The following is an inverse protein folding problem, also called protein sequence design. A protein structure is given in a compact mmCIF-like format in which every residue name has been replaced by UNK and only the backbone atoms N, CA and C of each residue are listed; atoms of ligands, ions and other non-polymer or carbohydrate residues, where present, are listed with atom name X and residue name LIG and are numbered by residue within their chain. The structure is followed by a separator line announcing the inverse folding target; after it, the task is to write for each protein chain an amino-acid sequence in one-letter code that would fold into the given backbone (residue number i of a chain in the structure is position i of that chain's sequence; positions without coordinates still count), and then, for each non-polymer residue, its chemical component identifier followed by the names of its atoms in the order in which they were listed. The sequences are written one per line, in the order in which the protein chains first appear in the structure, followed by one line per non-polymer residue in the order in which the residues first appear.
data_IF_659382963176
#
_entry.id   IF_659382963176
#
_cell.length_a   1.000
_cell.length_b   1.000
_cell.length_c   1.000
_cell.angle_alpha   90.00
_cell.angle_beta   90.00
_cell.angle_gamma   90.00
#
_symmetry.space_group_name_H-M   'P 1'
#
loop_
_entity.id
_entity.type
_entity.pdbx_description
1 polymer ?
#
# COMPACT_ATOMS: atom_id res chain seq x y z
N UNK A 1 11.47 8.78 -29.10
CA UNK A 1 11.12 9.09 -27.42
C UNK A 1 11.86 9.71 -26.69
N UNK A 2 11.23 10.69 -26.10
CA UNK A 2 11.68 12.43 -25.34
C UNK A 2 12.30 11.81 -24.10
N UNK A 3 13.60 11.50 -24.11
CA UNK A 3 14.18 11.29 -22.50
C UNK A 3 13.60 12.09 -21.99
N UNK A 4 13.15 12.35 -20.85
CA UNK A 4 13.04 13.23 -20.03
C UNK A 4 14.26 13.00 -19.42
N UNK A 5 14.52 14.11 -18.15
CA UNK A 5 15.56 14.80 -17.44
C UNK A 5 15.23 13.86 -16.67
N UNK A 6 16.27 13.08 -15.28
CA UNK A 6 15.52 12.64 -14.75
C UNK A 6 15.48 13.22 -13.35
N UNK A 7 16.21 14.44 -13.26
CA UNK A 7 15.30 15.45 -12.34
C UNK A 7 14.37 15.82 -12.07
N UNK A 8 13.51 16.13 -13.69
CA UNK A 8 12.49 16.70 -13.67
C UNK A 8 11.50 15.18 -13.48
N UNK A 9 12.20 13.91 -13.64
CA UNK A 9 11.45 13.07 -13.41
C UNK A 9 10.97 12.92 -12.23
N UNK A 10 11.92 12.81 -11.04
CA UNK A 10 11.03 12.93 -9.72
C UNK A 10 11.17 13.95 -9.05
N UNK A 11 10.94 15.07 -9.46
CA UNK A 11 10.13 16.05 -9.47
C UNK A 11 8.70 15.90 -9.45
N UNK A 12 8.32 15.70 -10.98
CA UNK A 12 6.96 15.23 -10.99
C UNK A 12 6.36 14.07 -10.75
N UNK A 13 7.12 13.52 -10.29
CA UNK A 13 6.44 12.15 -9.21
C UNK A 13 6.43 12.46 -8.05
N UNK A 14 7.15 13.39 -7.45
CA UNK A 14 7.04 13.80 -6.13
C UNK A 14 5.65 15.14 -5.75
N UNK A 15 5.64 15.98 -6.76
CA UNK A 15 4.50 16.94 -7.49
C UNK A 15 3.60 15.67 -7.32
N UNK A 16 2.90 14.46 -7.98
CA UNK A 16 2.21 13.85 -8.16
C UNK A 16 1.89 13.03 -6.76
N UNK A 17 2.78 12.65 -6.05
CA UNK A 17 2.19 11.89 -4.65
C UNK A 17 1.96 12.51 -4.22
N UNK A 18 2.22 14.18 -4.04
CA UNK A 18 1.96 15.59 -2.97
C UNK A 18 -0.03 15.44 -2.92
N UNK A 19 -0.19 15.75 -4.39
CA UNK A 19 -0.96 16.16 -4.63
C UNK A 19 -1.71 15.01 -4.12
N UNK A 20 -1.82 13.73 -4.81
CA UNK A 20 -2.62 12.60 -4.39
C UNK A 20 -2.86 12.23 -2.88
N UNK A 21 -1.90 12.20 -1.98
CA UNK A 21 -1.75 12.17 -0.26
C UNK A 21 -2.60 13.64 -0.17
N UNK A 22 -2.30 14.60 -0.39
CA UNK A 22 -3.01 16.07 0.58
C UNK A 22 -4.70 16.09 -0.19
N UNK A 23 -4.73 15.61 -1.74
CA UNK A 23 -6.37 14.93 -1.80
C UNK A 23 -6.89 14.18 -0.80
N UNK A 24 -6.34 13.03 -0.45
CA UNK A 24 -6.89 11.99 0.34
C UNK A 24 -6.64 12.27 1.64
N UNK A 25 -5.36 12.80 2.00
CA UNK A 25 -5.02 12.96 3.58
C UNK A 25 -6.01 14.57 4.35
N UNK A 26 -6.52 15.63 3.74
CA UNK A 26 -7.22 16.33 3.83
C UNK A 26 -8.64 16.21 3.58
N UNK A 27 -9.26 15.25 3.52
CA UNK A 27 -10.63 14.93 2.79
C UNK A 27 -11.06 15.25 4.67
N UNK A 28 -12.61 15.28 4.41
CA UNK A 28 -13.32 15.87 5.34
C UNK A 28 -14.83 15.15 4.87
N UNK A 29 -15.19 14.17 6.14
CA UNK A 29 -16.88 13.22 5.68
C UNK A 29 -16.55 12.68 4.25
N UNK A 30 -15.48 12.38 3.39
CA UNK A 30 -15.62 11.68 2.49
C UNK A 30 -15.06 9.96 2.59
N UNK A 31 -15.91 9.31 2.22
CA UNK A 31 -15.70 7.52 1.90
C UNK A 31 -16.81 7.17 3.06
N UNK A 32 -17.38 5.75 2.85
CA UNK A 32 -18.23 5.15 3.58
C UNK A 32 -17.83 4.73 5.05
N UNK A 33 -16.87 4.65 5.09
CA UNK A 33 -15.72 4.15 6.15
C UNK A 33 -15.58 5.81 6.91
N UNK A 34 -15.73 6.92 6.70
CA UNK A 34 -14.89 7.96 7.88
C UNK A 34 -15.89 8.74 8.75
N UNK A 35 -17.03 8.42 8.79
CA UNK A 35 -18.10 8.83 9.47
C UNK A 35 -18.05 7.70 10.96
N UNK A 36 -18.01 6.17 9.97
CA UNK A 36 -17.96 5.10 11.18
C UNK A 36 -16.12 5.45 11.68
N UNK A 37 -15.21 5.48 11.23
CA UNK A 37 -14.26 5.33 12.24
C UNK A 37 -13.89 6.90 12.88
N UNK A 38 -14.39 7.48 12.33
CA UNK A 38 -14.60 8.97 13.67
C UNK A 38 -15.36 8.36 15.10
N UNK A 39 -16.63 8.23 14.86
CA UNK A 39 -17.45 7.19 15.85
C UNK A 39 -16.23 6.99 16.76
N UNK A 40 -15.47 5.56 16.27
CA UNK A 40 -14.57 4.48 16.96
C UNK A 40 -13.87 5.26 17.28
N UNK A 41 -13.19 6.63 16.97
CA UNK A 41 -12.09 7.36 17.42
C UNK A 41 -12.43 8.07 18.93
N UNK A 42 -14.07 8.91 18.68
CA UNK A 42 -14.48 9.61 19.67
C UNK A 42 -14.75 8.35 20.82
N UNK A 43 -15.17 7.54 20.40
CA UNK A 43 -15.49 6.16 21.65
C UNK A 43 -14.36 5.69 22.40
N UNK A 44 -12.91 5.70 21.82
CA UNK A 44 -11.68 5.25 22.47
C UNK A 44 -11.14 6.26 23.41
N UNK A 45 -12.04 7.65 24.06
CA UNK A 45 -11.34 8.32 25.18
C UNK A 45 -11.31 7.40 26.76
N UNK A 46 -10.44 7.16 26.73
CA UNK A 46 -10.05 6.95 28.10
C UNK A 46 -9.92 5.56 28.40
N UNK A 47 -10.80 4.49 27.26
CA UNK A 47 -10.58 3.20 27.18
C UNK A 47 -10.11 2.47 26.01
N UNK A 48 -9.70 1.78 25.60
CA UNK A 48 -9.52 0.86 24.02
C UNK A 48 -10.68 0.64 24.03
N UNK A 49 -11.51 0.72 22.31
CA UNK A 49 -12.51 0.32 22.17
C UNK A 49 -13.21 -0.79 21.77
N UNK A 50 -13.76 -1.80 22.08
CA UNK A 50 -13.82 -3.17 22.21
C UNK A 50 -14.77 -3.67 20.69
N UNK A 51 -15.24 -2.41 20.27
CA UNK A 51 -16.25 -2.97 18.83
C UNK A 51 -14.76 -2.59 17.58
N UNK A 52 -13.13 -2.28 18.11
CA UNK A 52 -12.15 -2.15 17.08
C UNK A 52 -10.97 -3.72 17.63
N UNK A 53 -11.49 -4.79 16.29
CA UNK A 53 -10.96 -6.30 16.23
C UNK A 53 -9.21 -5.68 16.47
N UNK A 54 -9.23 -4.73 15.04
CA UNK A 54 -7.41 -5.04 15.48
C UNK A 54 -6.91 -4.01 16.47
N UNK A 55 -5.88 -5.01 17.26
CA UNK A 55 -5.06 -3.75 18.36
C UNK A 55 -4.36 -2.89 17.82
N UNK A 56 -3.53 -2.89 16.55
CA UNK A 56 -3.07 -1.92 16.19
C UNK A 56 -4.55 -0.27 15.88
N UNK A 57 -5.14 -0.61 15.75
CA UNK A 57 -6.15 0.53 15.51
C UNK A 57 -6.89 0.81 16.61
N UNK A 58 -7.32 0.12 17.63
CA UNK A 58 -7.63 -0.01 19.04
C UNK A 58 -6.21 1.05 19.93
N UNK A 59 -5.49 0.93 19.28
CA UNK A 59 -4.26 1.53 20.35
C UNK A 59 -4.02 3.07 19.49
N UNK A 60 -3.52 2.86 18.27
CA UNK A 60 -3.69 4.03 17.59
C UNK A 60 -5.14 5.17 18.05
N UNK A 61 -5.87 4.98 17.94
CA UNK A 61 -7.49 5.49 18.20
C UNK A 61 -7.20 6.00 20.02
N UNK A 62 -6.95 5.02 20.72
CA UNK A 62 -6.69 5.09 22.28
C UNK A 62 -5.21 6.47 22.35
N UNK A 63 -4.37 6.06 21.67
CA UNK A 63 -3.54 7.02 22.70
C UNK A 63 -3.79 8.30 21.94
N UNK A 64 -4.19 8.27 20.25
CA UNK A 64 -4.27 9.64 19.87
C UNK A 64 -5.17 10.29 20.14
N UNK A 65 -6.31 9.88 20.68
CA UNK A 65 -7.47 10.67 21.54
C UNK A 65 -7.46 10.89 22.72
N UNK A 66 -6.09 10.07 23.71
CA UNK A 66 -6.12 10.54 24.74
C UNK A 66 -5.27 11.61 25.15
N UNK A 67 -4.00 11.61 24.05
CA UNK A 67 -3.06 13.29 23.61
C UNK A 67 -3.11 14.18 22.79
N UNK A 68 -4.73 14.07 22.58
CA UNK A 68 -5.15 15.66 22.07
C UNK A 68 -5.17 15.39 20.01
N UNK A 69 -4.64 14.53 19.92
CA UNK A 69 -4.68 14.58 18.15
C UNK A 69 -5.75 14.31 17.66
N UNK A 70 -5.93 14.93 16.43
CA UNK A 70 -7.40 15.05 15.93
C UNK A 70 -7.44 13.89 15.00
N UNK A 71 -8.65 12.98 14.61
CA UNK A 71 -9.14 12.32 13.76
C UNK A 71 -8.70 12.46 12.33
N UNK A 72 -8.52 13.93 11.78
CA UNK A 72 -7.92 14.52 10.52
C UNK A 72 -6.32 14.25 10.72
N UNK A 73 -5.80 14.04 11.74
CA UNK A 73 -4.29 14.13 11.52
C UNK A 73 -4.18 12.77 11.25
N UNK A 74 -4.83 11.72 12.13
CA UNK A 74 -4.95 10.39 11.68
C UNK A 74 -4.99 9.62 10.12
N UNK A 75 -6.25 10.85 9.66
CA UNK A 75 -6.88 10.13 8.03
C UNK A 75 -5.09 10.96 7.51
N UNK A 76 -4.81 11.80 7.74
CA UNK A 76 -3.90 12.59 6.66
C UNK A 76 -2.50 11.45 7.08
N UNK A 77 -1.75 10.57 8.23
CA UNK A 77 -0.94 9.89 8.32
C UNK A 77 -1.32 8.33 7.54
N UNK A 78 -2.48 7.80 7.66
CA UNK A 78 -2.64 6.58 6.97
C UNK A 78 -3.24 7.06 5.37
N UNK A 79 -3.32 8.20 5.00
CA UNK A 79 -3.18 8.82 3.53
C UNK A 79 -1.85 8.36 2.98
N UNK A 80 -1.00 9.24 3.69
CA UNK A 80 0.47 8.90 3.40
C UNK A 80 0.88 8.05 3.37
N UNK A 81 1.03 6.79 4.08
CA UNK A 81 1.54 5.62 4.53
C UNK A 81 0.44 4.82 3.09
N UNK A 82 -0.21 4.87 2.72
CA UNK A 82 -1.13 4.20 1.77
C UNK A 82 -0.63 5.07 0.29
N UNK A 83 -0.42 6.00 -0.02
CA UNK A 83 0.00 6.65 -1.01
C UNK A 83 1.51 6.28 -1.70
N UNK A 84 2.24 6.17 -0.11
CA UNK A 84 3.67 6.06 -0.10
C UNK A 84 3.73 4.91 -0.62
N UNK A 85 2.93 3.62 0.27
CA UNK A 85 3.59 2.03 -0.45
C UNK A 85 3.21 1.96 -2.43
N UNK A 86 1.93 2.56 -2.44
CA UNK A 86 1.87 3.27 -3.95
C UNK A 86 2.55 3.28 -4.71
N UNK A 87 3.38 4.29 -4.45
CA UNK A 87 4.12 5.05 -5.06
C UNK A 87 5.92 4.35 -5.03
N UNK A 88 5.85 3.60 -4.05
CA UNK A 88 7.32 2.85 -3.89
C UNK A 88 6.95 1.64 -4.71
N UNK A 89 5.59 0.75 -4.95
CA UNK A 89 5.51 -0.03 -5.93
C UNK A 89 5.37 0.20 -7.31
N UNK A 90 5.03 1.19 -7.92
CA UNK A 90 5.34 2.29 -9.06
C UNK A 90 6.30 2.53 -9.42
N UNK A 91 7.13 2.74 -8.32
CA UNK A 91 8.78 3.22 -8.83
C UNK A 91 9.77 1.95 -9.43
N UNK A 92 9.35 0.76 -8.30
CA UNK A 92 9.88 -0.23 -8.56
C UNK A 92 9.69 -1.40 -9.66
N UNK A 93 8.45 -0.94 -10.21
CA UNK A 93 7.99 -2.16 -11.01
C UNK A 93 7.13 -1.43 -12.08
N UNK A 94 6.87 -0.91 -12.39
CA UNK A 94 6.35 -0.21 -14.00
C UNK A 94 7.33 0.83 -14.55
N UNK A 95 7.61 0.07 -15.80
CA UNK A 95 8.00 0.79 -16.90
C UNK A 95 7.99 2.45 -16.87
N UNK A 96 7.21 2.67 -16.85
CA UNK A 96 6.05 3.78 -17.22
C UNK A 96 5.24 4.60 -15.75
N UNK A 97 5.84 4.64 -14.95
CA UNK A 97 5.50 5.38 -13.62
C UNK A 97 4.05 6.18 -14.16
N UNK A 98 4.38 7.20 -14.95
CA UNK A 98 3.26 8.11 -15.13
C UNK A 98 1.82 7.65 -15.26
N UNK A 99 2.28 6.78 -16.06
CA UNK A 99 0.60 6.20 -16.87
C UNK A 99 0.26 5.14 -15.77
N UNK A 100 1.01 4.53 -14.72
CA UNK A 100 0.22 4.18 -13.53
C UNK A 100 0.02 4.60 -12.47
N UNK A 101 0.22 6.03 -12.69
CA UNK A 101 -0.19 6.91 -11.77
C UNK A 101 -1.71 7.70 -12.11
N UNK A 102 -1.00 7.74 -13.47
CA UNK A 102 -2.94 8.19 -14.58
C UNK A 102 -3.67 6.93 -14.35
N UNK A 103 -3.87 5.62 -14.46
CA UNK A 103 -4.52 4.56 -14.33
C UNK A 103 -4.82 4.77 -12.70
N UNK A 104 -4.09 4.58 -11.62
CA UNK A 104 -4.30 4.75 -9.98
C UNK A 104 -5.24 5.39 -9.76
N UNK A 105 -5.04 6.79 -10.73
CA UNK A 105 -6.40 8.22 -10.31
C UNK A 105 -7.77 8.12 -11.25
N UNK A 106 -7.26 8.12 -12.32
CA UNK A 106 -8.60 7.82 -13.31
C UNK A 106 -9.36 6.32 -12.66
N UNK A 107 -8.98 4.97 -12.32
CA UNK A 107 -9.89 4.27 -12.17
C UNK A 107 -10.36 4.08 -10.88
N UNK A 108 -11.06 4.55 -10.41
CA UNK A 108 -12.33 4.94 -8.55
C UNK A 108 -11.70 3.38 -8.32
N UNK A 109 -11.71 2.24 -8.71
CA UNK A 109 -11.00 1.36 -7.92
C UNK A 109 -10.00 1.11 -7.08
N UNK A 110 -9.16 2.10 -7.74
CA UNK A 110 -7.98 2.20 -6.77
C UNK A 110 -7.52 2.91 -5.85
N UNK A 111 -7.76 4.68 -6.26
CA UNK A 111 -7.69 5.44 -5.42
C UNK A 111 -9.02 6.14 -4.38
N UNK A 112 -9.85 5.95 -5.35
CA UNK A 112 -11.02 6.56 -4.87
C UNK A 112 -11.79 5.26 -3.52
N UNK A 113 -11.12 4.31 -3.76
CA UNK A 113 -11.30 3.25 -2.80
C UNK A 113 -10.83 3.11 -1.64
N UNK A 114 -9.33 3.72 -1.80
CA UNK A 114 -9.22 3.93 -0.51
C UNK A 114 -9.66 5.08 0.51
N UNK A 115 -10.74 5.82 -0.07
CA UNK A 115 -11.17 6.27 0.99
C UNK A 115 -12.57 5.75 2.01
N UNK A 116 -12.97 4.50 0.97
CA UNK A 116 -14.16 3.56 1.66
C UNK A 116 -13.83 2.14 2.40
N UNK A 117 -12.53 1.92 2.09
CA UNK A 117 -11.98 0.34 2.68
C UNK A 117 -10.45 0.61 3.14
N UNK A 118 -10.05 1.95 4.05
CA UNK A 118 -9.28 2.31 4.55
C UNK A 118 -8.06 1.15 5.00
N UNK A 119 -8.23 0.74 5.64
CA UNK A 119 -7.62 -0.44 6.33
C UNK A 119 -7.50 -1.35 5.44
N UNK A 120 -8.40 -1.91 5.08
CA UNK A 120 -8.00 -3.53 3.73
C UNK A 120 -7.34 -2.58 2.96
N UNK A 121 -7.04 -1.25 2.15
CA UNK A 121 -6.44 -1.00 1.09
C UNK A 121 -4.80 -0.40 1.39
N UNK A 122 -4.67 -0.11 2.77
CA UNK A 122 -3.26 0.23 3.60
C UNK A 122 -3.09 -1.63 3.25
N UNK A 123 -3.53 -2.51 3.71
CA UNK A 123 -2.73 -4.00 4.29
C UNK A 123 -2.44 -4.28 2.60
N UNK A 124 -3.56 -4.13 1.42
CA UNK A 124 -2.75 -4.72 0.13
C UNK A 124 -1.67 -3.65 -0.34
N UNK A 125 -1.64 -2.02 -0.17
CA UNK A 125 -0.62 -1.52 -0.46
C UNK A 125 0.74 -2.22 0.09
N UNK A 126 0.92 -2.50 1.30
CA UNK A 126 1.82 -2.67 2.04
C UNK A 126 2.61 -3.72 2.03
N UNK A 127 1.34 -5.09 0.98
CA UNK A 127 2.00 -6.23 0.48
C UNK A 127 2.47 -5.90 -0.92
N UNK A 128 1.90 -5.08 -1.49
CA UNK A 128 2.86 -4.48 -3.27
C UNK A 128 3.91 -4.20 -2.96
N UNK A 129 4.30 -3.40 -1.59
CA UNK A 129 5.93 -3.42 -1.19
C UNK A 129 6.72 -4.15 -0.98
N UNK A 130 6.19 -5.74 -0.27
CA UNK A 130 6.42 -6.73 0.22
C UNK A 130 6.73 -7.86 -0.75
N UNK A 131 6.93 -7.92 -2.00
CA UNK A 131 6.52 -8.30 -3.34
C UNK A 131 8.25 -8.82 -3.56
N UNK A 132 9.10 -7.67 -3.19
CA UNK A 132 10.46 -7.79 -3.45
C UNK A 132 11.36 -8.47 -2.43
N UNK A 133 10.30 -9.32 -0.96
CA UNK A 133 10.80 -10.24 -0.02
C UNK A 133 10.36 -11.43 -0.39
N UNK A 134 9.39 -11.57 -1.58
CA UNK A 134 8.82 -13.26 -1.99
C UNK A 134 10.25 -13.05 -3.10
N UNK A 135 10.47 -12.15 -4.29
CA UNK A 135 11.77 -12.45 -5.56
C UNK A 135 13.23 -12.44 -4.53
N UNK A 136 13.14 -12.07 -3.26
CA UNK A 136 14.56 -12.28 -3.15
C UNK A 136 14.79 -13.66 -2.06
N UNK A 137 13.59 -14.35 -1.90
CA UNK A 137 13.54 -15.20 -0.81
C UNK A 137 13.70 -15.02 0.53
N UNK A 138 13.63 -14.08 0.94
CA UNK A 138 13.18 -13.40 2.62
C UNK A 138 12.34 -13.87 2.92
N UNK A 139 11.70 -14.90 3.37
CA UNK A 139 10.93 -15.86 4.09
C UNK A 139 10.59 -15.24 5.20
N UNK A 140 11.39 -15.19 6.12
CA UNK A 140 11.22 -14.50 7.41
C UNK A 140 10.82 -13.37 7.41
N UNK A 141 11.34 -12.00 6.78
CA UNK A 141 10.93 -10.87 6.66
C UNK A 141 9.25 -10.92 5.90
N UNK A 142 8.84 -11.62 5.02
CA UNK A 142 7.67 -11.47 4.55
C UNK A 142 6.88 -11.74 5.39
N UNK A 143 6.72 -12.96 6.35
CA UNK A 143 6.16 -13.51 7.29
C UNK A 143 5.98 -12.54 8.83
N UNK A 144 7.09 -12.00 8.72
CA UNK A 144 7.14 -10.91 10.32
C UNK A 144 5.97 -9.81 9.91
N UNK A 145 6.44 -9.31 8.75
CA UNK A 145 5.43 -8.35 8.13
C UNK A 145 3.88 -8.43 7.47
N UNK A 146 3.57 -9.63 7.13
CA UNK A 146 1.84 -9.81 7.02
C UNK A 146 1.58 -10.44 8.26
N UNK A 147 2.33 -10.93 9.51
CA UNK A 147 2.19 -11.12 10.59
C UNK A 147 1.12 -9.77 11.39
N UNK A 148 2.70 -8.94 11.40
CA UNK A 148 2.16 -6.84 11.78
C UNK A 148 1.32 -6.51 11.33
N UNK A 149 1.05 -7.38 9.66
CA UNK A 149 -0.16 -6.11 9.09
C UNK A 149 -1.31 -6.41 9.26
N UNK A 150 -1.28 -7.94 9.46
CA UNK A 150 -2.67 -9.25 10.63
C UNK A 150 -3.28 -8.18 11.54
N UNK A 151 -2.52 -8.32 12.45
CA UNK A 151 -2.53 -7.24 14.15
C UNK A 151 -2.87 -6.21 14.18
N UNK A 152 -1.55 -5.34 13.31
CA UNK A 152 -1.76 -3.81 13.30
C UNK A 152 -2.92 -2.87 12.51
N UNK A 153 -2.82 -3.60 11.46
CA UNK A 153 -3.80 -2.74 10.02
C UNK A 153 -4.80 -3.89 9.56
N UNK A 154 -4.98 -5.07 8.92
CA UNK A 154 -6.45 -5.23 8.40
C UNK A 154 -6.64 -6.76 8.78
N UNK A 155 -7.20 -7.57 9.85
CA UNK A 155 -7.18 -8.70 9.81
C UNK A 155 -7.07 -9.84 8.60
N UNK A 156 -7.79 -9.48 7.53
CA UNK A 156 -8.05 -10.24 6.49
C UNK A 156 -6.94 -10.15 5.49
N UNK A 157 -5.98 -9.36 6.14
CA UNK A 157 -3.68 -9.42 5.43
C UNK A 157 -4.21 -10.96 5.44
N UNK A 158 -4.62 -11.99 6.60
CA UNK A 158 -4.11 -13.98 6.78
C UNK A 158 -3.78 -14.11 5.45
N UNK A 159 -4.79 -13.66 4.46
CA UNK A 159 -4.86 -14.45 3.53
C UNK A 159 -3.43 -14.70 2.54
N UNK A 160 -2.51 -13.74 2.80
CA UNK A 160 -1.60 -13.30 1.66
C UNK A 160 -0.42 -14.06 2.54
N UNK A 161 -0.31 -14.67 3.57
CA UNK A 161 0.39 -16.07 3.93
C UNK A 161 0.98 -17.07 2.97
N UNK A 162 -0.60 -17.95 2.61
CA UNK A 162 -0.44 -18.50 1.20
C UNK A 162 0.15 -17.92 -0.56
N UNK A 163 0.04 -16.57 -0.49
CA UNK A 163 0.60 -16.22 -1.65
C UNK A 163 2.29 -15.64 -1.88
N UNK A 164 2.76 -16.01 -0.57
CA UNK A 164 4.45 -16.68 -0.52
C UNK A 164 4.85 -17.48 -1.17
N UNK A 165 4.36 -18.59 -1.17
CA UNK A 165 4.12 -20.42 -1.54
C UNK A 165 3.82 -19.94 -2.90
N UNK A 166 2.83 -19.95 -3.28
CA UNK A 166 1.89 -19.77 -4.68
C UNK A 166 2.91 -18.51 -5.60
N UNK A 167 3.06 -17.81 -5.32
CA UNK A 167 3.83 -16.54 -6.08
C UNK A 167 5.70 -16.80 -5.88
N UNK A 168 6.17 -17.76 -5.24
CA UNK A 168 7.35 -17.93 -5.51
C UNK A 168 7.61 -19.28 -6.34
N UNK A 169 6.72 -20.25 -6.24
CA UNK A 169 6.51 -21.28 -7.64
C UNK A 169 6.20 -21.00 -8.97
N UNK A 170 5.14 -19.73 -9.29
CA UNK A 170 4.97 -19.08 -10.26
C UNK A 170 6.39 -18.42 -10.64
N UNK A 171 6.93 -17.28 -10.10
CA UNK A 171 8.19 -16.82 -10.52
C UNK A 171 9.25 -17.78 -10.78
N UNK A 172 9.39 -19.18 -10.38
CA UNK A 172 10.63 -19.61 -10.39
C UNK A 172 10.52 -20.23 -11.86
N UNK A 173 9.09 -20.93 -12.51
CA UNK A 173 8.67 -20.96 -13.98
C UNK A 173 9.11 -19.97 -14.84
N UNK A 174 8.61 -18.74 -14.51
CA UNK A 174 8.56 -17.48 -15.47
C UNK A 174 10.09 -17.21 -15.40
N UNK A 175 10.96 -17.17 -14.59
CA UNK A 175 12.40 -16.84 -14.64
C UNK A 175 12.96 -17.88 -15.57
N UNK A 176 12.38 -18.95 -15.40
CA UNK A 176 12.95 -20.33 -15.74
C UNK A 176 13.10 -19.88 -17.96
N UNK A 177 11.28 -19.69 -17.95
CA UNK A 177 11.09 -19.65 -19.37
C UNK A 177 11.65 -18.34 -19.84
N UNK A 178 11.95 -17.19 -18.96
CA UNK A 178 12.35 -16.10 -19.47
C UNK A 178 13.77 -16.01 -19.46
N UNK A 179 15.01 -16.51 -19.22
CA UNK A 179 15.80 -17.26 -19.29
C UNK A 179 16.23 -18.15 -20.29
N UNK A 180 15.27 -18.97 -20.84
CA UNK A 180 15.35 -19.87 -21.78
C UNK A 180 14.97 -18.87 -23.31
N UNK A 181 13.65 -18.15 -23.57
CA UNK A 181 14.01 -17.20 -24.12
C UNK A 181 14.81 -16.31 -25.00
N UNK A 182 15.30 -15.76 -23.57
CA UNK A 182 16.63 -15.06 -23.72
C UNK A 182 18.07 -15.71 -24.07
N UNK A 183 17.75 -16.59 -23.73
CA UNK A 183 19.30 -17.70 -24.31
C UNK A 183 19.09 -18.18 -26.09
N UNK A 184 17.69 -17.97 -26.01
CA UNK A 184 17.66 -18.47 -27.64
C UNK A 184 17.65 -16.98 -28.84
N UNK A 185 17.74 -15.73 -28.13
CA UNK A 185 17.30 -14.59 -28.73
C UNK A 185 19.04 -14.69 -28.72
N UNK A 186 20.00 -15.10 -28.09
CA UNK A 186 21.25 -14.41 -28.26
C UNK A 186 21.78 -15.47 -28.86
N UNK A 187 21.29 -16.69 -29.20
CA UNK A 187 22.13 -17.69 -30.11
C UNK A 187 21.29 -17.42 -31.56
N UNK A 188 20.41 -16.77 -31.66
CA UNK A 188 19.79 -16.25 -33.00
C UNK A 188 20.37 -14.98 -33.80
N UNK A 189 21.41 -14.57 -32.67
CA UNK A 189 21.93 -13.15 -33.39
C UNK A 189 23.49 -13.40 -33.33
N UNK A 190 23.86 -14.57 -33.19
CA UNK A 190 25.42 -14.81 -33.41
C UNK A 190 25.24 -15.92 -34.78
#
# INVERSE_FOLDING_TARGET
MFKIDKKLEYSLLFISFLALFLFSGLRYDVGMDYSSYEQLYKDSLFQLNPEIKELGWAYLFYWCRNIGISFSIIILLISFFTIYCVFVFIRRYSPYPFLSILIFFCFAQYYTYTFNVIRQCLAIYIFFTLLECICQRKMAKYFISIALTVVFVHSSAIILFPLYFLLHRYYSLYAVSYTHLRAHETKANL
#
